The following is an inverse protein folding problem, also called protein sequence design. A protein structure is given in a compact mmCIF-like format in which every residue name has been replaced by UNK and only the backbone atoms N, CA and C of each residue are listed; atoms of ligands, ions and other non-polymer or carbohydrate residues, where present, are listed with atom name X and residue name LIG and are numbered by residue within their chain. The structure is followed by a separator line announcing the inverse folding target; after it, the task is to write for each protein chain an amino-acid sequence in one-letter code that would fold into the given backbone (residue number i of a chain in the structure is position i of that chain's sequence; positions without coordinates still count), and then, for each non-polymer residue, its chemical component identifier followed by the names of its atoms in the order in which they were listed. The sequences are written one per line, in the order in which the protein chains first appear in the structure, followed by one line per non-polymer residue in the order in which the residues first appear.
data_IF_619194542459
#
_entry.id   IF_619194542459
#
_cell.length_a   1.000
_cell.length_b   1.000
_cell.length_c   1.000
_cell.angle_alpha   90.00
_cell.angle_beta   90.00
_cell.angle_gamma   90.00
#
_symmetry.space_group_name_H-M   'P 1'
#
loop_
_entity.id
_entity.type
_entity.pdbx_description
1 polymer ?
#
# COMPACT_ATOMS: atom_id res chain seq x y z
N UNK A 1 -16.79 -10.88 -9.53
CA UNK A 1 -16.39 -10.90 -10.80
C UNK A 1 -15.03 -10.30 -11.11
N UNK A 2 -13.93 -10.97 -10.73
CA UNK A 2 -12.24 -11.15 -11.56
C UNK A 2 -11.92 -11.08 -12.98
N UNK A 3 -11.68 -10.09 -13.37
CA UNK A 3 -11.21 -9.60 -14.36
C UNK A 3 -9.96 -10.02 -14.54
N UNK A 4 -9.34 -11.30 -15.01
CA UNK A 4 -8.39 -11.53 -15.61
C UNK A 4 -7.68 -10.81 -16.85
N UNK A 5 -6.75 -9.90 -16.80
CA UNK A 5 -5.88 -9.32 -17.96
C UNK A 5 -4.81 -10.47 -18.23
N UNK A 6 -4.90 -10.77 -19.25
CA UNK A 6 -4.40 -11.77 -20.12
C UNK A 6 -3.70 -10.52 -20.79
N UNK A 7 -2.07 -10.50 -21.03
CA UNK A 7 -1.55 -9.96 -22.02
C UNK A 7 -0.44 -10.56 -22.49
N UNK A 8 -1.11 -10.78 -23.81
CA UNK A 8 -0.48 -11.63 -24.85
C UNK A 8 0.87 -10.42 -25.30
N UNK A 9 2.08 -10.75 -25.34
CA UNK A 9 2.99 -10.57 -26.04
C UNK A 9 3.89 -10.90 -27.03
N UNK A 10 3.60 -10.80 -28.30
CA UNK A 10 3.91 -11.24 -29.12
C UNK A 10 5.74 -10.63 -29.46
N UNK A 11 6.81 -11.61 -29.44
CA UNK A 11 7.51 -11.03 -29.30
C UNK A 11 8.48 -11.85 -30.48
N UNK A 12 8.55 -11.35 -31.87
CA UNK A 12 9.25 -11.17 -33.23
C UNK A 12 10.53 -11.02 -32.61
N UNK A 13 11.56 -12.23 -32.32
CA UNK A 13 13.13 -12.12 -32.02
C UNK A 13 13.93 -12.79 -33.07
N UNK A 14 13.66 -11.24 -34.32
CA UNK A 14 15.00 -11.82 -34.92
C UNK A 14 16.38 -12.11 -34.56
N UNK A 15 17.10 -13.24 -34.32
CA UNK A 15 18.45 -14.18 -33.95
C UNK A 15 19.12 -14.55 -35.16
N UNK A 16 19.91 -13.72 -35.68
CA UNK A 16 20.63 -13.83 -36.92
C UNK A 16 22.01 -14.95 -36.64
N UNK A 17 21.92 -15.79 -36.05
CA UNK A 17 23.00 -16.70 -36.03
C UNK A 17 23.14 -18.37 -37.12
N UNK A 18 23.73 -17.95 -37.97
CA UNK A 18 23.86 -19.06 -38.83
C UNK A 18 24.81 -20.02 -38.27
N UNK A 19 24.65 -21.51 -37.83
CA UNK A 19 25.33 -22.40 -37.93
C UNK A 19 24.56 -23.17 -39.03
N UNK A 20 25.10 -23.19 -40.32
CA UNK A 20 25.52 -23.91 -41.09
C UNK A 20 25.87 -25.45 -40.97
N UNK A 21 25.33 -26.06 -40.73
CA UNK A 21 25.51 -27.69 -40.20
C UNK A 21 25.33 -28.09 -42.19
N UNK A 22 26.35 -28.11 -43.00
CA UNK A 22 26.19 -28.99 -43.77
C UNK A 22 25.83 -30.46 -43.44
N UNK A 23 25.02 -31.16 -43.81
CA UNK A 23 24.55 -32.41 -44.13
C UNK A 23 24.49 -32.55 -45.59
N UNK A 24 25.91 -32.63 -45.89
CA UNK A 24 25.06 -33.56 -47.14
C UNK A 24 24.66 -34.63 -47.48
N UNK A 25 23.39 -34.94 -47.87
CA UNK A 25 23.08 -36.16 -48.31
C UNK A 25 23.16 -37.05 -49.52
N UNK A 26 24.72 -37.98 -49.32
CA UNK A 26 24.78 -38.79 -50.40
C UNK A 26 24.46 -39.86 -49.85
N UNK A 27 23.42 -39.87 -50.78
CA UNK A 27 23.03 -41.66 -51.78
C UNK A 27 24.06 -41.90 -52.77
N UNK A 28 25.03 -43.03 -52.52
CA UNK A 28 23.91 -43.88 -53.20
C UNK A 28 24.38 -45.76 -52.24
N UNK A 29 23.63 -46.50 -53.14
CA UNK A 29 24.07 -47.70 -53.29
C UNK A 29 23.74 -49.18 -52.36
N UNK A 30 23.06 -49.90 -52.28
CA UNK A 30 23.11 -51.21 -51.64
C UNK A 30 24.35 -51.46 -52.13
N UNK A 31 25.21 -51.78 -50.89
CA UNK A 31 26.21 -53.01 -50.72
C UNK A 31 25.94 -53.92 -49.39
N UNK A 32 26.16 -54.74 -49.84
CA UNK A 32 25.87 -55.91 -48.20
C UNK A 32 27.51 -55.75 -47.62
N UNK A 33 27.53 -54.79 -46.46
CA UNK A 33 27.77 -55.07 -45.96
C UNK A 33 28.52 -56.26 -44.44
N UNK A 34 29.34 -57.11 -44.41
CA UNK A 34 29.40 -57.99 -43.44
C UNK A 34 29.38 -57.21 -42.50
N UNK A 35 29.16 -56.72 -40.94
CA UNK A 35 29.55 -55.95 -39.66
C UNK A 35 29.80 -57.21 -38.98
N UNK A 36 31.04 -57.21 -39.16
CA UNK A 36 31.80 -57.53 -37.85
C UNK A 36 32.62 -56.16 -37.51
N UNK A 37 32.00 -54.56 -37.34
CA UNK A 37 33.30 -54.00 -36.33
C UNK A 37 32.57 -53.40 -35.30
N UNK A 38 33.14 -52.82 -34.12
CA UNK A 38 31.95 -52.12 -33.08
C UNK A 38 32.24 -50.47 -33.72
N UNK A 39 30.97 -50.68 -34.09
CA UNK A 39 30.97 -49.17 -34.73
C UNK A 39 29.55 -48.44 -33.67
N UNK A 40 29.04 -48.47 -32.69
CA UNK A 40 28.32 -48.46 -31.49
C UNK A 40 29.08 -46.78 -30.56
N UNK A 41 30.15 -46.95 -31.04
CA UNK A 41 30.85 -45.37 -30.04
C UNK A 41 30.83 -44.10 -30.33
N UNK A 42 30.65 -44.13 -31.84
CA UNK A 42 30.58 -42.87 -32.74
C UNK A 42 29.18 -42.04 -32.40
N UNK A 43 28.14 -42.58 -32.28
CA UNK A 43 26.78 -41.86 -32.22
C UNK A 43 26.37 -41.13 -30.61
N UNK A 44 27.08 -41.99 -29.81
CA UNK A 44 26.85 -42.05 -28.31
C UNK A 44 27.93 -40.44 -27.83
N UNK A 45 29.26 -40.48 -28.34
CA UNK A 45 30.14 -39.43 -28.30
C UNK A 45 29.59 -38.09 -28.73
N UNK A 46 28.71 -38.45 -30.11
CA UNK A 46 28.58 -37.05 -30.68
C UNK A 46 27.05 -36.45 -29.87
N UNK A 47 25.69 -37.36 -28.90
CA UNK A 47 24.95 -36.95 -28.23
C UNK A 47 25.38 -35.94 -27.09
N UNK A 48 26.65 -36.91 -26.44
CA UNK A 48 27.71 -35.64 -25.40
C UNK A 48 28.09 -34.72 -25.42
N UNK A 49 28.50 -34.40 -26.52
CA UNK A 49 29.09 -32.99 -27.23
C UNK A 49 27.86 -32.02 -26.98
N UNK A 50 26.66 -32.78 -27.34
CA UNK A 50 25.53 -31.26 -28.25
C UNK A 50 24.91 -31.19 -26.80
N UNK A 51 25.62 -32.38 -25.50
CA UNK A 51 24.49 -31.99 -24.16
C UNK A 51 25.40 -30.89 -23.12
N UNK A 52 26.69 -30.62 -23.69
CA UNK A 52 27.72 -30.00 -22.65
C UNK A 52 27.55 -28.07 -22.72
N UNK A 53 26.91 -27.26 -24.03
CA UNK A 53 26.95 -26.64 -23.83
C UNK A 53 25.25 -25.88 -22.63
N UNK A 54 25.75 -26.00 -21.25
CA UNK A 54 24.84 -24.91 -20.34
C UNK A 54 25.25 -23.67 -20.40
N UNK A 55 24.21 -22.64 -21.28
CA UNK A 55 24.28 -21.49 -20.78
C UNK A 55 23.84 -20.93 -19.51
N UNK A 56 24.69 -20.87 -18.47
CA UNK A 56 24.22 -20.41 -17.85
C UNK A 56 23.60 -19.20 -17.68
N UNK A 57 22.34 -19.06 -17.50
CA UNK A 57 21.14 -17.59 -17.51
C UNK A 57 21.31 -16.80 -16.88
N UNK A 58 22.59 -16.34 -16.99
CA UNK A 58 22.17 -14.62 -16.25
C UNK A 58 21.21 -13.65 -16.26
N UNK A 59 20.09 -14.04 -15.09
CA UNK A 59 19.25 -12.85 -15.23
C UNK A 59 19.47 -11.75 -15.30
N UNK A 60 19.02 -10.44 -16.03
CA UNK A 60 19.36 -9.45 -16.77
C UNK A 60 19.53 -8.59 -15.50
N UNK A 61 19.97 -8.93 -14.48
CA UNK A 61 19.80 -7.53 -13.26
C UNK A 61 20.13 -6.47 -13.80
N UNK A 62 20.92 -6.02 -15.00
CA UNK A 62 21.56 -5.08 -15.16
C UNK A 62 20.28 -4.04 -15.90
N UNK A 63 19.48 -4.25 -15.93
CA UNK A 63 18.35 -3.83 -16.05
C UNK A 63 17.07 -2.92 -15.46
N UNK A 64 17.66 -3.55 -14.00
CA UNK A 64 16.89 -2.69 -13.61
C UNK A 64 16.82 -1.87 -12.80
N UNK A 65 16.48 -0.69 -13.80
CA UNK A 65 16.04 0.65 -13.54
C UNK A 65 15.37 0.79 -13.01
N UNK A 66 14.99 1.21 -11.92
CA UNK A 66 13.66 1.53 -11.07
C UNK A 66 12.91 3.15 -11.54
N UNK A 67 12.23 2.48 -12.77
CA UNK A 67 11.58 3.91 -13.25
C UNK A 67 10.50 4.84 -12.12
N UNK A 68 10.37 3.86 -11.09
CA UNK A 68 9.79 4.27 -9.87
C UNK A 68 10.03 4.90 -8.88
N UNK A 69 11.91 5.14 -8.87
CA UNK A 69 12.44 5.42 -7.98
C UNK A 69 12.32 6.92 -7.40
N UNK A 70 11.50 7.94 -8.43
CA UNK A 70 11.17 9.24 -8.19
C UNK A 70 9.77 9.52 -7.87
N UNK A 71 8.81 8.46 -8.29
CA UNK A 71 7.74 8.30 -7.77
C UNK A 71 7.54 7.54 -6.46
N UNK A 72 8.02 6.72 -5.88
CA UNK A 72 8.03 6.76 -4.45
C UNK A 72 8.78 7.78 -3.48
N UNK A 73 7.34 8.99 -3.49
CA UNK A 73 7.28 10.29 -2.71
C UNK A 73 6.49 9.92 -1.84
N UNK A 74 7.35 8.93 -0.76
CA UNK A 74 6.74 8.63 0.75
C UNK A 74 5.81 8.72 0.79
N UNK A 75 4.68 7.96 1.00
CA UNK A 75 3.08 8.03 1.35
C UNK A 75 3.12 9.00 2.90
N UNK A 76 3.97 10.04 3.44
CA UNK A 76 3.73 11.06 4.33
C UNK A 76 2.08 11.37 4.05
N UNK A 77 1.18 10.52 5.17
CA UNK A 77 -0.10 11.18 5.17
C UNK A 77 0.08 12.67 5.34
N UNK A 78 -0.44 14.13 4.41
CA UNK A 78 -0.82 15.11 4.72
C UNK A 78 -1.14 15.44 6.32
N UNK A 79 0.31 16.01 7.01
CA UNK A 79 -0.70 16.54 8.23
C UNK A 79 -0.62 18.24 7.85
N UNK A 80 -2.13 18.40 8.73
CA UNK A 80 -2.25 19.72 8.76
C UNK A 80 -1.71 20.77 9.43
N UNK A 81 -1.24 22.29 9.69
CA UNK A 81 -0.59 23.10 9.97
C UNK A 81 -1.48 23.46 11.22
N UNK A 82 -1.92 23.86 12.12
CA UNK A 82 -2.50 24.45 13.59
C UNK A 82 -3.44 25.36 13.07
N UNK A 83 -3.14 26.32 12.31
CA UNK A 83 -4.16 27.42 11.58
C UNK A 83 -4.99 26.35 10.27
N UNK A 84 -4.32 25.87 9.71
CA UNK A 84 -5.28 25.20 8.91
C UNK A 84 -6.11 24.54 9.75
N UNK A 85 -5.86 23.89 10.57
CA UNK A 85 -6.68 22.90 11.39
C UNK A 85 -8.00 24.03 12.43
N UNK A 86 -7.58 25.30 12.39
CA UNK A 86 -8.18 25.69 13.37
C UNK A 86 -9.44 26.11 12.39
N UNK A 87 -8.92 26.64 11.27
CA UNK A 87 -9.97 27.08 9.69
C UNK A 87 -10.89 25.76 9.45
N UNK A 88 -10.49 24.90 9.22
CA UNK A 88 -11.14 23.59 8.62
C UNK A 88 -12.21 23.10 9.96
N UNK A 89 -12.04 23.31 11.22
CA UNK A 89 -13.01 23.21 12.28
C UNK A 89 -13.86 23.58 12.40
N UNK A 90 -15.04 22.82 12.84
CA UNK A 90 -16.09 24.24 12.97
C UNK A 90 -16.12 24.33 14.74
N UNK A 91 -15.47 23.45 15.12
CA UNK A 91 -15.33 23.71 17.02
C UNK A 91 -13.68 23.54 17.34
N UNK A 92 -13.22 24.08 18.07
CA UNK A 92 -11.83 23.93 18.94
C UNK A 92 -11.86 23.97 19.83
N UNK A 93 -11.75 22.95 21.20
CA UNK A 93 -11.29 22.94 22.83
C UNK A 93 -10.25 22.83 22.75
N UNK A 94 -9.75 23.64 23.90
CA UNK A 94 -8.52 23.16 24.65
C UNK A 94 -9.08 22.03 26.06
N UNK A 95 -8.77 21.03 25.75
CA UNK A 95 -9.05 20.02 26.93
C UNK A 95 -7.75 19.30 27.28
N UNK A 96 -7.81 18.98 28.61
CA UNK A 96 -6.98 17.92 29.24
C UNK A 96 -7.36 16.39 29.62
N UNK A 97 -9.19 16.50 29.62
CA UNK A 97 -9.99 15.68 30.20
C UNK A 97 -10.53 14.81 29.51
N UNK A 98 -9.96 14.53 28.25
CA UNK A 98 -10.18 13.16 27.25
C UNK A 98 -9.74 12.08 27.09
N UNK A 99 -11.17 10.76 27.14
CA UNK A 99 -10.90 9.02 27.56
C UNK A 99 -11.00 8.65 26.62
N UNK A 100 -10.58 8.23 26.30
CA UNK A 100 -11.23 6.89 25.09
C UNK A 100 -12.52 5.94 26.21
N UNK A 101 -13.37 5.80 25.41
CA UNK A 101 -15.23 5.43 25.79
C UNK A 101 -15.34 4.24 25.24
N UNK A 102 -15.40 3.73 24.14
CA UNK A 102 -15.66 2.61 23.12
C UNK A 102 -14.65 2.99 21.77
N UNK A 103 -14.54 1.17 21.20
CA UNK A 103 -14.11 1.40 20.09
C UNK A 103 -14.51 0.21 19.37
N UNK A 104 -14.64 0.32 18.19
CA UNK A 104 -15.71 -0.69 16.96
C UNK A 104 -14.65 -1.06 16.03
N UNK A 105 -14.21 -2.11 15.79
CA UNK A 105 -13.20 -3.03 14.96
C UNK A 105 -13.63 -3.71 14.28
N UNK A 106 -14.63 -4.05 13.97
CA UNK A 106 -15.93 -5.25 13.89
C UNK A 106 -15.83 -5.07 11.92
N UNK A 107 -16.75 -5.40 11.23
CA UNK A 107 -17.39 -5.25 9.77
C UNK A 107 -17.33 -3.44 9.75
N UNK A 108 -16.18 -3.42 8.49
CA UNK A 108 -16.30 -1.85 8.39
C UNK A 108 -14.79 -1.15 8.22
N UNK A 109 -14.87 -0.03 8.59
CA UNK A 109 -13.31 1.10 8.95
C UNK A 109 -13.99 1.08 10.50
N UNK A 110 -12.82 0.60 11.45
CA UNK A 110 -12.79 1.12 12.61
C UNK A 110 -13.09 2.59 12.93
N UNK A 111 -13.70 2.44 14.08
CA UNK A 111 -13.95 4.13 14.63
C UNK A 111 -13.50 4.15 16.50
N UNK A 112 -13.69 4.74 16.93
CA UNK A 112 -13.26 5.23 18.14
C UNK A 112 -13.65 6.49 19.01
N UNK A 113 -14.66 6.35 20.38
CA UNK A 113 -15.46 7.43 21.04
C UNK A 113 -14.73 7.47 21.85
N UNK A 114 -14.62 9.27 21.62
CA UNK A 114 -14.30 10.07 22.98
C UNK A 114 -15.00 10.38 24.06
N UNK A 115 -14.84 10.68 24.93
CA UNK A 115 -15.30 11.47 26.07
C UNK A 115 -14.60 12.34 26.36
N UNK A 116 -15.20 13.82 26.34
CA UNK A 116 -14.47 15.56 27.11
C UNK A 116 -15.38 15.42 28.38
N UNK A 117 -14.70 15.69 29.39
CA UNK A 117 -15.41 16.12 30.68
C UNK A 117 -15.78 17.10 30.44
N UNK A 118 -14.37 18.06 30.62
CA UNK A 118 -14.48 19.60 30.98
C UNK A 118 -13.50 20.13 29.38
N UNK A 119 -13.44 21.29 29.13
CA UNK A 119 -12.44 22.30 28.48
C UNK A 119 -13.20 23.65 28.02
N UNK A 120 -12.01 24.45 27.74
CA UNK A 120 -12.47 25.87 27.22
C UNK A 120 -12.74 25.72 25.47
N UNK A 121 -13.42 26.30 25.43
CA UNK A 121 -14.12 26.28 23.90
C UNK A 121 -13.39 27.31 23.16
N UNK A 122 -12.72 27.72 22.47
CA UNK A 122 -11.68 28.33 21.51
C UNK A 122 -12.21 29.28 20.54
N UNK A 123 -12.99 28.23 19.96
CA UNK A 123 -13.53 28.32 18.43
C UNK A 123 -15.66 27.47 18.21
N UNK A 124 -16.10 28.14 18.21
CA UNK A 124 -17.48 27.44 17.72
C UNK A 124 -18.27 28.41 16.75
N UNK A 125 -18.57 27.38 15.42
CA UNK A 125 -19.14 28.29 14.45
C UNK A 125 -20.77 28.45 14.52
N UNK A 126 -21.13 28.09 15.93
CA UNK A 126 -22.60 28.44 16.84
C UNK A 126 -22.49 29.16 17.95
N UNK A 127 -23.57 29.61 18.28
CA UNK A 127 -23.79 30.36 19.49
C UNK A 127 -24.20 29.12 20.38
N UNK A 128 -24.24 27.95 20.41
CA UNK A 128 -25.08 26.96 20.78
C UNK A 128 -23.57 26.78 21.90
N UNK A 129 -23.90 26.73 23.26
CA UNK A 129 -23.38 26.36 24.56
C UNK A 129 -23.07 24.81 24.60
N UNK A 130 -22.21 24.59 24.27
CA UNK A 130 -21.81 23.26 24.52
C UNK A 130 -21.70 22.18 25.90
N UNK A 131 -22.60 21.72 25.87
CA UNK A 131 -22.48 20.99 27.65
C UNK A 131 -21.71 20.04 28.09
N UNK A 132 -21.17 19.58 29.24
CA UNK A 132 -20.15 18.31 29.38
C UNK A 132 -20.90 17.66 30.17
N UNK A 133 -20.43 16.21 30.27
CA UNK A 133 -19.40 16.39 29.22
C UNK A 133 -20.17 15.52 27.83
N UNK A 134 -19.56 15.72 26.57
CA UNK A 134 -19.83 15.30 25.35
C UNK A 134 -18.86 14.30 24.51
N UNK A 135 -19.52 13.61 23.64
CA UNK A 135 -18.41 12.56 22.98
C UNK A 135 -17.99 12.79 21.44
N UNK A 136 -17.23 12.77 21.04
CA UNK A 136 -16.80 12.63 19.33
C UNK A 136 -16.30 11.58 18.57
N UNK A 137 -16.55 11.19 17.51
CA UNK A 137 -15.84 9.68 16.96
C UNK A 137 -14.88 10.35 16.31
N UNK A 138 -13.26 9.24 16.54
CA UNK A 138 -12.77 9.34 15.29
C UNK A 138 -12.30 8.35 14.61
N UNK A 139 -11.97 8.30 13.49
CA UNK A 139 -11.68 7.22 12.72
C UNK A 139 -10.32 6.74 12.58
N UNK A 140 -9.49 7.31 13.38
CA UNK A 140 -7.77 7.07 13.67
C UNK A 140 -7.76 6.57 15.44
N UNK A 141 -6.87 5.89 15.71
CA UNK A 141 -6.89 6.01 17.45
C UNK A 141 -5.38 7.02 17.61
N UNK A 142 -6.42 8.13 18.58
CA UNK A 142 -5.40 9.43 18.67
C UNK A 142 -4.64 9.09 20.13
N UNK A 143 -3.40 9.60 19.58
CA UNK A 143 -2.51 9.16 21.05
C UNK A 143 -2.60 10.54 21.87
N UNK A 144 -3.57 10.29 22.41
CA UNK A 144 -3.50 11.26 23.66
C UNK A 144 -2.82 11.68 24.46
N UNK A 145 -2.40 12.25 25.44
CA UNK A 145 -1.28 12.75 26.15
C UNK A 145 -2.02 13.10 27.40
N UNK A 146 -1.27 13.34 28.86
CA UNK A 146 -2.25 13.77 30.19
C UNK A 146 -2.54 15.63 29.79
N UNK A 147 -1.63 15.92 28.94
CA UNK A 147 -1.39 17.29 29.00
C UNK A 147 -2.77 18.26 28.20
N UNK A 148 -2.86 19.62 28.62
CA UNK A 148 -3.79 19.95 27.92
C UNK A 148 -3.75 20.16 26.43
N UNK A 149 -4.45 19.51 25.72
CA UNK A 149 -4.73 20.05 23.86
C UNK A 149 -5.73 20.05 23.67
N UNK A 150 -5.32 20.79 22.20
CA UNK A 150 -6.32 21.61 21.24
C UNK A 150 -7.20 20.24 20.37
N UNK A 151 -8.26 20.44 20.63
CA UNK A 151 -8.71 19.39 20.12
C UNK A 151 -10.07 20.34 18.53
N UNK A 152 -9.64 19.65 17.97
CA UNK A 152 -10.33 20.13 16.43
C UNK A 152 -11.53 18.87 15.40
N UNK A 153 -12.47 19.71 15.79
CA UNK A 153 -13.28 18.73 15.54
C UNK A 153 -14.54 19.96 14.51
N UNK A 154 -15.25 18.11 13.47
CA UNK A 154 -15.89 19.31 12.20
C UNK A 154 -17.20 18.52 13.04
N UNK A 155 -17.74 18.96 12.31
CA UNK A 155 -19.86 18.05 12.43
C UNK A 155 -19.80 16.78 12.02
N UNK A 156 -20.35 15.85 12.96
CA UNK A 156 -20.42 14.34 12.44
C UNK A 156 -21.14 14.76 11.15
N UNK A 157 -20.97 13.92 9.93
CA UNK A 157 -21.34 12.87 8.71
C UNK A 157 -21.76 11.83 8.98
N UNK A 158 -22.62 11.58 8.52
CA UNK A 158 -23.56 10.08 9.01
C UNK A 158 -23.65 9.71 10.25
N UNK A 159 -23.48 8.41 10.82
CA UNK A 159 -23.61 7.89 12.23
C UNK A 159 -25.23 8.08 12.85
N UNK A 160 -26.35 8.39 11.79
CA UNK A 160 -27.30 8.75 12.08
C UNK A 160 -28.24 8.17 13.64
N UNK A 161 -28.12 6.37 13.76
CA UNK A 161 -28.52 5.99 14.64
C UNK A 161 -27.66 6.31 15.57
N UNK A 162 -26.28 6.22 15.76
CA UNK A 162 -25.61 6.50 17.14
C UNK A 162 -25.81 7.78 17.31
N UNK A 163 -25.87 8.56 16.83
CA UNK A 163 -26.06 10.31 17.07
C UNK A 163 -27.23 10.64 18.04
N UNK A 164 -28.49 10.41 17.61
CA UNK A 164 -29.15 10.42 18.46
C UNK A 164 -29.66 9.27 20.09
N UNK A 165 -28.87 8.46 19.86
CA UNK A 165 -28.54 7.79 21.22
C UNK A 165 -27.37 8.05 22.35
N UNK A 166 -26.26 8.85 21.61
CA UNK A 166 -25.02 8.72 22.44
C UNK A 166 -24.96 10.69 22.14
N UNK A 167 -25.57 11.23 21.88
CA UNK A 167 -25.22 13.04 21.21
C UNK A 167 -23.90 13.00 21.04
N UNK A 168 -24.00 12.61 19.83
CA UNK A 168 -22.63 12.44 18.89
C UNK A 168 -22.70 13.41 17.61
N UNK A 169 -22.23 14.71 17.96
CA UNK A 169 -22.48 15.66 17.14
C UNK A 169 -21.27 16.04 16.56
N UNK A 170 -20.00 15.52 16.85
CA UNK A 170 -18.90 15.89 16.09
C UNK A 170 -18.06 14.83 15.85
N UNK A 171 -17.01 14.87 14.99
CA UNK A 171 -15.96 13.65 14.99
C UNK A 171 -14.65 14.87 14.72
N UNK A 172 -13.44 13.65 14.84
CA UNK A 172 -12.09 14.61 14.95
C UNK A 172 -12.16 14.85 13.58
N UNK A 173 -11.38 15.56 13.44
CA UNK A 173 -10.32 15.98 11.76
C UNK A 173 -9.33 15.35 11.23
N UNK A 174 -10.05 14.55 10.38
CA UNK A 174 -8.69 13.32 10.36
C UNK A 174 -7.60 13.60 9.59
N UNK A 175 -6.84 14.80 9.50
CA UNK A 175 -6.09 15.04 9.08
C UNK A 175 -5.39 16.33 10.36
N UNK A 176 -5.77 16.66 11.25
CA UNK A 176 -5.35 17.27 12.69
C UNK A 176 -4.64 16.38 13.12
N UNK A 177 -3.37 16.47 13.27
CA UNK A 177 -1.96 15.76 14.85
C UNK A 177 -3.06 16.53 15.86
N UNK A 178 -2.60 15.66 17.09
CA UNK A 178 -2.52 16.41 18.46
C UNK A 178 -1.81 16.99 19.06
N UNK A 179 -2.01 18.50 18.99
CA UNK A 179 -1.53 19.58 19.31
C UNK A 179 -1.49 20.23 20.89
N UNK A 180 -0.55 19.86 21.57
CA UNK A 180 -0.43 20.31 22.98
C UNK A 180 -0.42 21.56 23.17
N UNK A 181 -1.63 22.37 24.00
CA UNK A 181 -1.12 23.73 24.37
C UNK A 181 0.11 24.14 25.31
N UNK A 182 0.64 24.85 24.68
CA UNK A 182 1.70 25.53 25.44
C UNK A 182 1.29 26.35 26.25
N UNK A 183 1.57 26.09 27.51
CA UNK A 183 1.33 26.99 28.59
C UNK A 183 2.14 28.10 28.07
N UNK A 184 1.33 29.34 27.64
CA UNK A 184 2.35 30.72 27.60
C UNK A 184 2.88 30.65 29.50
N UNK A 185 3.69 30.96 29.49
CA UNK A 185 5.05 31.25 30.67
C UNK A 185 4.93 32.91 31.46
#
# INVERSE_FOLDING_TARGET
MHSILRNNYNSTFNNKNRCIFYIGFLLPNHMKINITLKISALPVAVMLVLTGCEKKYQSPDHYKIDYFKNERQEGKAYIMNEDECFDASELVIGSSSVKLVDSSSGRGKPFFLYQVRSGKILKTVRDSVMNYPFMFLSHQRLKLKNDSMYLYLKRLEGYNLIREDRNLNYQWLKAAPVYSIKKDE
#
